data_IF_578450276693
#
_entry.id   IF_578450276693
#
_cell.length_a   1.000
_cell.length_b   1.000
_cell.length_c   1.000
_cell.angle_alpha   90.00
_cell.angle_beta   90.00
_cell.angle_gamma   90.00
#
_symmetry.space_group_name_H-M   'P 1'
#
loop_
_entity.id
_entity.type
_entity.pdbx_description
1 polymer ?
#
# COMPACT_ATOMS: atom_id res chain seq x y z
N UNK A 1 33.89 -35.22 -0.68
CA UNK A 1 33.14 -34.15 0.30
C UNK A 1 33.24 -32.75 -0.02
N UNK A 2 34.53 -32.33 -0.15
CA UNK A 2 34.21 -30.63 -0.55
C UNK A 2 33.61 -29.90 -1.65
N UNK A 3 33.28 -30.90 -3.14
CA UNK A 3 32.63 -30.60 -3.66
C UNK A 3 31.19 -30.59 -3.71
N UNK A 4 30.72 -31.18 -2.64
CA UNK A 4 29.17 -31.36 -2.35
C UNK A 4 28.75 -30.18 -1.33
N UNK A 5 29.89 -29.33 -0.69
CA UNK A 5 29.95 -28.42 0.20
C UNK A 5 29.55 -27.01 -0.89
N UNK A 6 30.11 -27.30 -2.46
CA UNK A 6 30.11 -26.13 -2.64
C UNK A 6 28.80 -25.74 -3.56
N UNK A 7 28.60 -27.06 -3.83
CA UNK A 7 27.15 -26.96 -4.67
C UNK A 7 26.11 -26.64 -3.71
N UNK A 8 25.98 -26.23 -1.96
CA UNK A 8 24.84 -26.36 -1.33
C UNK A 8 25.18 -24.92 -0.96
N UNK A 9 26.30 -23.97 -1.01
CA UNK A 9 26.89 -22.90 -1.07
C UNK A 9 25.67 -21.64 -2.12
N UNK A 10 26.74 -22.39 -3.28
CA UNK A 10 25.49 -21.68 -4.36
C UNK A 10 23.92 -21.85 -4.74
N UNK A 11 23.40 -22.91 -4.05
CA UNK A 11 21.89 -22.49 -3.96
C UNK A 11 21.39 -21.42 -2.94
N UNK A 12 22.01 -21.18 -2.02
CA UNK A 12 21.32 -20.15 -1.06
C UNK A 12 21.08 -18.42 -1.66
N UNK A 13 22.11 -18.32 -2.61
CA UNK A 13 22.15 -17.39 -3.65
C UNK A 13 21.02 -16.61 -4.37
N UNK A 14 19.99 -17.97 -4.29
CA UNK A 14 18.96 -17.92 -5.58
C UNK A 14 17.17 -17.43 -4.78
N UNK A 15 17.57 -16.50 -3.84
CA UNK A 15 16.19 -16.49 -2.38
C UNK A 15 15.91 -14.96 -3.41
N UNK A 16 14.44 -15.02 -4.02
CA UNK A 16 14.22 -13.34 -4.70
C UNK A 16 14.17 -12.51 -2.96
N UNK A 17 14.78 -11.67 -3.71
CA UNK A 17 14.76 -10.57 -2.53
C UNK A 17 13.48 -9.86 -3.24
N UNK A 18 12.22 -9.60 -2.42
CA UNK A 18 11.07 -8.73 -2.43
C UNK A 18 10.68 -7.66 -2.28
N UNK A 19 10.98 -6.87 -3.29
CA UNK A 19 11.79 -5.33 -3.14
C UNK A 19 10.08 -5.00 -2.92
N UNK A 20 9.61 -4.85 -1.58
CA UNK A 20 7.81 -4.15 -1.18
C UNK A 20 8.48 -2.62 -1.95
N UNK A 21 8.08 -2.43 -3.67
CA UNK A 21 7.91 -1.27 -4.06
C UNK A 21 7.50 -0.16 -3.58
N UNK A 22 8.43 1.01 -3.56
CA UNK A 22 7.28 2.18 -2.96
C UNK A 22 6.38 2.63 -4.54
N UNK A 23 5.67 3.75 -3.87
CA UNK A 23 4.73 3.89 -4.41
C UNK A 23 5.50 4.92 -5.21
N UNK A 24 4.95 5.57 -6.63
CA UNK A 24 5.72 6.53 -7.70
C UNK A 24 4.25 7.09 -7.86
N UNK A 25 4.88 7.84 -8.64
CA UNK A 25 4.30 9.30 -9.39
C UNK A 25 3.18 8.90 -10.51
N UNK A 26 2.19 8.76 -10.98
CA UNK A 26 1.39 8.40 -12.25
C UNK A 26 1.29 7.02 -12.31
N UNK A 27 1.35 6.52 -10.94
CA UNK A 27 0.66 5.00 -11.00
C UNK A 27 -0.50 4.99 -10.00
N UNK A 28 -1.54 4.03 -10.47
CA UNK A 28 -2.62 3.75 -9.91
C UNK A 28 -2.46 2.68 -8.52
N UNK A 29 -2.85 3.04 -7.49
CA UNK A 29 -3.70 2.40 -6.35
C UNK A 29 -4.86 1.59 -5.99
N UNK A 30 -4.99 0.36 -6.22
CA UNK A 30 -6.02 0.08 -5.52
C UNK A 30 -5.92 -0.26 -3.73
N UNK A 31 -7.61 1.06 -3.67
CA UNK A 31 -7.74 0.53 -2.41
C UNK A 31 -9.06 0.05 -2.30
N UNK A 32 -8.71 -0.63 -0.60
CA UNK A 32 -10.00 -1.60 -0.61
C UNK A 32 -10.40 -1.04 1.15
N UNK A 33 -11.74 -0.59 1.82
CA UNK A 33 -11.21 -0.63 3.24
C UNK A 33 -12.57 -1.44 3.77
N UNK A 34 -12.14 -1.67 4.91
CA UNK A 34 -12.92 -2.83 5.32
C UNK A 34 -13.75 -2.60 6.43
N UNK A 35 -14.74 -2.58 7.43
CA UNK A 35 -15.54 -2.23 8.72
C UNK A 35 -15.94 -0.97 7.94
N UNK A 36 -16.06 -0.25 6.78
CA UNK A 36 -17.17 0.60 6.72
C UNK A 36 -18.61 -0.39 5.87
N UNK A 37 -19.33 1.26 6.18
CA UNK A 37 -20.86 -0.02 5.48
C UNK A 37 -20.79 -0.46 4.10
N UNK A 38 -21.78 -1.04 3.65
CA UNK A 38 -20.95 -1.62 2.17
C UNK A 38 -21.63 -0.58 1.17
N UNK A 39 -22.72 0.02 1.33
CA UNK A 39 -23.08 1.00 0.69
C UNK A 39 -21.99 2.20 0.43
N UNK A 40 -21.53 2.77 1.56
CA UNK A 40 -20.03 3.56 1.61
C UNK A 40 -18.77 2.93 0.81
N UNK A 41 -18.47 1.59 0.90
CA UNK A 41 -17.43 0.68 0.50
C UNK A 41 -17.36 0.77 -1.03
N UNK A 42 -18.84 1.10 -1.97
CA UNK A 42 -18.49 0.95 -3.13
C UNK A 42 -17.91 2.80 -3.55
N UNK A 43 -18.19 3.56 -2.78
CA UNK A 43 -17.69 4.69 -3.10
C UNK A 43 -16.19 4.68 -2.49
N UNK A 44 -15.74 3.86 -2.00
CA UNK A 44 -14.38 4.27 -1.12
C UNK A 44 -13.18 3.09 -2.12
N UNK A 45 -13.72 1.88 -2.27
CA UNK A 45 -13.13 0.74 -2.79
C UNK A 45 -12.91 1.22 -4.70
N UNK A 46 -12.06 1.43 -5.23
CA UNK A 46 -11.18 2.10 -5.86
C UNK A 46 -9.92 2.21 -5.96
N UNK A 47 -9.58 2.62 -7.72
CA UNK A 47 -8.23 2.45 -7.79
C UNK A 47 -8.00 4.20 -7.71
N UNK A 48 -6.95 4.77 -7.18
CA UNK A 48 -6.84 5.63 -6.95
C UNK A 48 -5.81 6.22 -8.04
N UNK A 49 -5.52 7.11 -8.62
CA UNK A 49 -4.10 7.41 -9.36
C UNK A 49 -3.67 8.40 -8.45
N UNK A 50 -2.17 8.43 -8.36
CA UNK A 50 -1.26 9.16 -7.69
C UNK A 50 -0.68 10.41 -8.37
N UNK A 51 -1.32 11.52 -8.52
CA UNK A 51 -1.01 12.89 -8.99
C UNK A 51 0.73 12.72 -9.33
N UNK A 52 1.14 13.34 -10.20
CA UNK A 52 2.34 13.86 -10.22
C UNK A 52 2.99 14.43 -9.29
N UNK A 53 2.63 15.25 -8.58
CA UNK A 53 2.76 16.28 -7.04
C UNK A 53 2.95 14.90 -6.09
N UNK A 54 2.44 13.59 -6.08
CA UNK A 54 2.59 12.07 -5.57
C UNK A 54 1.63 12.34 -4.09
N UNK A 55 0.04 12.50 -4.17
CA UNK A 55 -0.56 12.48 -3.87
C UNK A 55 -2.14 11.60 -4.19
N UNK A 56 -2.18 11.25 -3.60
CA UNK A 56 -3.93 10.49 -3.73
C UNK A 56 -4.88 11.34 -3.59
N UNK A 57 -6.50 11.08 -3.64
CA UNK A 57 -7.15 12.36 -3.15
C UNK A 57 -8.79 11.22 -2.89
N UNK A 58 -9.35 10.98 -1.59
CA UNK A 58 -9.78 10.25 -1.46
C UNK A 58 -10.86 10.79 -0.79
N UNK A 59 -12.42 10.20 -1.02
CA UNK A 59 -13.87 10.56 -0.21
C UNK A 59 -13.67 11.16 1.15
N UNK A 60 -13.72 12.15 1.44
CA UNK A 60 -14.21 12.58 2.96
C UNK A 60 -12.94 13.01 3.54
N UNK A 61 -11.44 12.41 3.25
CA UNK A 61 -10.17 12.44 4.09
C UNK A 61 -9.43 13.49 2.99
N UNK A 62 -10.04 13.77 1.97
CA UNK A 62 -9.12 14.63 1.19
C UNK A 62 -7.54 14.13 0.13
N UNK A 63 -6.80 15.05 0.31
CA UNK A 63 -5.63 14.89 -0.49
C UNK A 63 -4.38 13.80 0.61
N UNK A 64 -3.98 13.06 0.45
CA UNK A 64 -2.90 12.12 1.03
C UNK A 64 -1.51 12.04 0.38
N UNK A 65 -0.29 12.55 0.77
CA UNK A 65 0.61 12.24 0.29
C UNK A 65 1.54 10.48 0.07
N UNK A 66 1.48 9.98 -1.20
CA UNK A 66 1.52 8.64 -0.89
C UNK A 66 3.09 7.95 -1.56
N UNK A 67 3.65 9.53 -2.52
CA UNK A 67 5.26 9.03 -2.76
C UNK A 67 6.11 8.56 -2.40
N UNK A 68 7.05 7.14 -2.42
CA UNK A 68 8.01 7.50 -2.05
C UNK A 68 7.31 6.23 -0.35
N UNK A 69 5.86 6.25 -0.57
CA UNK A 69 5.84 5.42 0.92
C UNK A 69 5.94 3.70 0.73
N UNK A 70 6.41 3.10 1.00
CA UNK A 70 5.59 1.61 1.04
C UNK A 70 3.54 1.38 1.02
N UNK A 71 3.33 0.60 0.67
CA UNK A 71 2.05 0.40 0.65
C UNK A 71 1.17 0.48 1.96
N UNK A 72 1.79 -0.60 2.75
CA UNK A 72 1.69 -1.14 4.09
C UNK A 72 1.89 0.65 5.36
N UNK A 73 2.14 1.99 4.74
CA UNK A 73 2.41 2.85 5.55
C UNK A 73 1.64 3.81 4.57
N UNK A 74 1.23 3.43 3.79
CA UNK A 74 0.16 4.39 2.86
C UNK A 74 -1.59 4.29 3.60
N UNK A 75 -1.74 2.33 3.88
CA UNK A 75 -2.70 2.02 4.70
C UNK A 75 -2.93 2.51 5.83
N UNK A 76 -2.04 2.57 6.57
CA UNK A 76 -2.47 2.78 8.06
C UNK A 76 -2.39 4.65 8.16
N UNK A 77 -1.90 5.52 6.97
CA UNK A 77 -2.10 7.15 6.81
C UNK A 77 -3.99 7.04 6.56
N UNK A 78 -4.28 6.36 5.46
CA UNK A 78 -5.72 6.87 5.44
C UNK A 78 -6.64 6.10 6.51
N UNK A 79 -6.37 5.27 7.02
CA UNK A 79 -7.03 4.24 8.65
C UNK A 79 -6.83 5.61 9.28
N UNK A 80 -6.03 6.10 9.62
CA UNK A 80 -6.05 7.04 10.95
C UNK A 80 -6.86 8.46 10.31
N UNK A 81 -6.83 8.54 8.92
CA UNK A 81 -7.60 10.24 8.21
C UNK A 81 -8.64 9.99 8.69
N UNK A 82 -9.39 8.59 7.84
CA UNK A 82 -10.56 7.84 8.54
C UNK A 82 -11.22 7.86 9.97
N UNK A 83 -10.58 7.89 10.83
CA UNK A 83 -10.71 7.67 12.44
C UNK A 83 -10.71 9.19 12.76
N UNK A 84 -9.46 9.81 12.64
CA UNK A 84 -9.46 11.43 12.85
C UNK A 84 -10.47 12.21 12.16
N UNK A 85 -11.13 11.80 11.20
CA UNK A 85 -12.40 12.62 10.56
C UNK A 85 -13.68 12.25 11.48
N UNK A 86 -13.85 11.56 12.53
CA UNK A 86 -14.70 10.54 12.77
C UNK A 86 -15.88 10.18 12.16
N UNK A 87 -15.35 9.64 10.97
CA UNK A 87 -16.76 8.69 10.05
C UNK A 87 -16.72 7.52 10.09
N UNK A 88 -15.12 7.21 10.68
CA UNK A 88 -15.52 5.33 10.93
C UNK A 88 -14.69 5.26 12.03
N UNK A 89 -15.19 3.94 13.00
CA UNK A 89 -14.86 3.93 14.47
C UNK A 89 -14.12 2.49 14.38
N UNK A 90 -13.98 1.97 13.03
CA UNK A 90 -13.36 0.41 12.92
C UNK A 90 -12.74 0.41 11.50
N UNK A 91 -12.50 1.50 10.58
CA UNK A 91 -11.98 1.52 9.39
C UNK A 91 -10.67 0.23 9.06
#
# INVERSE_FOLDING_TARGET
>A
MKSLFLVLLLGLALLPATSNGQIEAGSAIQITILGVPVTEQGQINSAYPVSERGYITMPHIGSIKAIGMAPAVLARKIEAAYKAAEIYTFP
#
